data_IF_767605278116
#
_entry.id   IF_767605278116
#
_cell.length_a   1.000
_cell.length_b   1.000
_cell.length_c   1.000
_cell.angle_alpha   90.00
_cell.angle_beta   90.00
_cell.angle_gamma   90.00
#
_symmetry.space_group_name_H-M   'P 1'
#
loop_
_entity.id
_entity.type
_entity.pdbx_description
1 polymer ?
#
# COMPACT_ATOMS: atom_id res chain seq x y z
N UNK A 1 -15.04 -37.39 58.77
CA UNK A 1 -15.65 -36.64 57.24
C UNK A 1 -14.85 -35.77 56.54
N UNK A 2 -14.07 -34.71 57.16
CA UNK A 2 -13.59 -33.35 56.51
C UNK A 2 -12.19 -33.59 55.57
N UNK A 3 -11.69 -34.89 56.18
CA UNK A 3 -10.06 -35.42 55.49
C UNK A 3 -9.85 -35.44 54.31
N UNK A 4 -10.97 -36.56 53.98
CA UNK A 4 -10.94 -37.12 52.56
C UNK A 4 -11.20 -36.23 51.25
N UNK A 5 -12.08 -35.12 51.50
CA UNK A 5 -12.69 -34.00 50.35
C UNK A 5 -10.80 -32.76 49.44
N UNK A 6 -10.36 -33.15 50.73
CA UNK A 6 -9.19 -31.72 50.16
C UNK A 6 -7.97 -32.64 49.86
N UNK A 7 -7.74 -33.89 49.80
CA UNK A 7 -7.29 -34.85 48.78
C UNK A 7 -7.36 -34.74 47.19
N UNK A 8 -8.97 -35.09 47.12
CA UNK A 8 -8.92 -35.28 45.59
C UNK A 8 -8.92 -34.16 45.36
N UNK A 9 -9.59 -32.91 46.29
CA UNK A 9 -9.12 -31.81 45.09
C UNK A 9 -7.85 -31.58 44.91
N UNK A 10 -7.00 -31.45 45.29
CA UNK A 10 -5.45 -31.31 45.39
C UNK A 10 -5.23 -32.41 43.84
N UNK A 11 -5.52 -33.54 43.94
CA UNK A 11 -5.61 -34.46 42.81
C UNK A 11 -5.70 -33.75 41.65
N UNK A 12 -7.01 -33.69 41.58
CA UNK A 12 -7.60 -32.87 40.41
C UNK A 12 -6.90 -31.69 39.57
N UNK A 13 -6.62 -30.56 41.00
CA UNK A 13 -6.00 -29.77 40.78
C UNK A 13 -4.70 -29.67 40.21
N UNK A 14 -3.93 -30.84 40.29
CA UNK A 14 -2.33 -31.79 39.53
C UNK A 14 -2.52 -32.21 38.61
N UNK A 15 -3.44 -32.69 37.96
CA UNK A 15 -3.93 -33.79 37.32
C UNK A 15 -4.36 -31.98 35.70
N UNK A 16 -4.82 -31.15 35.93
CA UNK A 16 -5.23 -30.33 35.22
C UNK A 16 -3.84 -29.04 34.64
N UNK A 17 -3.55 -28.83 36.03
CA UNK A 17 -1.87 -28.51 35.95
C UNK A 17 -0.53 -29.04 34.90
N UNK A 18 -0.55 -30.18 35.12
CA UNK A 18 -0.20 -31.25 34.01
C UNK A 18 -0.66 -31.04 32.74
N UNK A 19 -2.13 -31.34 32.56
CA UNK A 19 -2.06 -30.92 31.30
C UNK A 19 -2.18 -29.79 30.29
N UNK A 20 -2.48 -28.55 31.34
CA UNK A 20 -1.92 -26.86 30.82
C UNK A 20 -0.37 -26.93 30.68
N UNK A 21 0.81 -27.70 30.81
CA UNK A 21 1.64 -27.87 30.85
C UNK A 21 2.22 -28.46 29.49
N UNK A 22 1.98 -29.53 29.59
CA UNK A 22 1.56 -30.08 28.23
C UNK A 22 0.87 -29.74 26.75
N UNK A 23 0.09 -28.90 27.08
CA UNK A 23 -0.44 -27.99 26.18
C UNK A 23 0.37 -26.54 25.28
N UNK A 24 1.34 -26.39 26.20
CA UNK A 24 2.59 -24.97 26.09
C UNK A 24 4.07 -25.54 25.36
N UNK A 25 4.33 -26.63 25.57
CA UNK A 25 5.85 -27.43 24.73
C UNK A 25 5.44 -27.96 23.26
N UNK A 26 4.41 -27.13 22.46
CA UNK A 26 4.82 -27.39 21.02
C UNK A 26 5.64 -26.58 20.38
N UNK A 27 6.98 -27.22 20.20
CA UNK A 27 8.13 -26.69 20.11
C UNK A 27 8.37 -26.04 18.37
N UNK A 28 8.45 -24.74 19.06
CA UNK A 28 8.49 -23.25 17.70
C UNK A 28 8.98 -24.10 16.59
N UNK A 29 10.27 -24.97 16.61
CA UNK A 29 11.30 -25.48 16.02
C UNK A 29 10.74 -26.74 15.15
N UNK A 30 9.76 -27.01 15.08
CA UNK A 30 9.15 -28.17 13.91
C UNK A 30 9.28 -27.26 12.18
N UNK A 31 8.70 -26.01 12.26
CA UNK A 31 8.80 -25.80 10.92
C UNK A 31 10.13 -25.70 10.14
N UNK A 32 10.79 -25.17 10.78
CA UNK A 32 12.52 -24.98 10.31
C UNK A 32 12.98 -26.49 10.05
N UNK A 33 13.02 -27.57 10.00
CA UNK A 33 13.12 -28.78 9.75
C UNK A 33 12.47 -29.18 8.10
N UNK A 34 11.23 -29.12 8.51
CA UNK A 34 10.06 -29.34 7.05
C UNK A 34 10.65 -28.32 5.95
N UNK A 35 10.92 -27.09 6.26
CA UNK A 35 11.32 -26.22 5.41
C UNK A 35 12.36 -26.53 4.62
N UNK A 36 13.80 -27.16 5.09
CA UNK A 36 14.70 -27.63 4.67
C UNK A 36 14.75 -29.06 3.47
N UNK A 37 13.51 -29.77 3.59
CA UNK A 37 13.26 -30.70 2.98
C UNK A 37 12.37 -30.11 1.66
N UNK A 38 11.36 -29.05 1.85
CA UNK A 38 10.67 -28.47 0.62
C UNK A 38 11.47 -28.16 -0.64
N UNK A 39 10.87 -28.05 -1.51
CA UNK A 39 11.45 -27.39 -2.87
C UNK A 39 11.53 -26.11 -2.56
N UNK A 40 11.82 -25.49 -3.70
CA UNK A 40 11.76 -24.01 -3.96
C UNK A 40 9.78 -23.82 -4.50
N UNK A 41 9.59 -24.05 -4.83
CA UNK A 41 8.23 -24.09 -5.35
C UNK A 41 7.02 -23.83 -4.54
N UNK A 42 7.65 -25.45 -3.79
CA UNK A 42 6.96 -25.57 -2.38
C UNK A 42 7.14 -24.32 -1.12
N UNK A 43 7.88 -23.88 -0.92
CA UNK A 43 7.98 -23.10 -0.11
C UNK A 43 7.68 -21.67 -0.18
N UNK A 44 7.59 -21.08 -1.86
CA UNK A 44 7.19 -20.03 -2.91
C UNK A 44 5.82 -20.20 -2.43
N UNK A 45 4.95 -21.20 -2.47
CA UNK A 45 3.36 -21.75 -2.09
C UNK A 45 3.21 -21.16 -0.68
N UNK A 46 4.07 -21.75 0.03
CA UNK A 46 3.78 -21.56 1.87
C UNK A 46 3.97 -20.05 1.94
N UNK A 47 4.99 -19.71 1.48
CA UNK A 47 5.40 -18.32 1.64
C UNK A 47 4.03 -17.48 1.37
N UNK A 48 3.63 -17.24 0.33
CA UNK A 48 1.92 -16.89 -0.78
C UNK A 48 1.25 -16.53 0.46
N UNK A 49 1.34 -18.33 0.70
CA UNK A 49 -0.16 -18.83 1.71
C UNK A 49 -0.06 -17.82 3.23
N UNK A 50 1.17 -18.10 3.81
CA UNK A 50 1.10 -17.46 4.60
C UNK A 50 0.84 -15.88 4.72
N UNK A 51 1.54 -15.09 3.71
CA UNK A 51 1.36 -14.13 3.41
C UNK A 51 -0.05 -13.39 3.34
N UNK A 52 -1.22 -14.23 2.68
CA UNK A 52 -2.38 -14.11 2.30
C UNK A 52 -2.90 -14.32 3.50
N UNK A 53 -2.71 -15.25 4.95
CA UNK A 53 -3.17 -14.77 5.90
C UNK A 53 -2.68 -13.81 6.97
N UNK A 54 -1.65 -12.88 6.65
CA UNK A 54 -1.58 -11.91 7.11
C UNK A 54 0.14 -12.20 8.20
N UNK A 55 0.31 -13.21 8.03
CA UNK A 55 1.44 -13.94 8.79
C UNK A 55 2.84 -13.40 8.44
N UNK A 56 2.98 -12.51 8.58
CA UNK A 56 4.38 -11.77 7.35
C UNK A 56 5.98 -12.59 7.97
N UNK A 57 5.76 -12.96 9.41
CA UNK A 57 6.58 -13.32 9.79
C UNK A 57 7.09 -14.56 9.38
N UNK A 58 5.88 -15.37 8.81
CA UNK A 58 6.49 -16.85 8.69
C UNK A 58 6.78 -16.75 6.86
N UNK A 59 5.77 -15.72 6.15
CA UNK A 59 6.17 -15.93 4.71
C UNK A 59 7.82 -15.59 4.77
N UNK A 60 8.08 -14.63 5.02
CA UNK A 60 9.56 -14.07 5.02
C UNK A 60 10.41 -15.16 5.58
N UNK A 61 9.73 -16.45 6.49
CA UNK A 61 10.77 -17.88 6.98
C UNK A 61 10.69 -18.50 5.22
N UNK A 62 9.40 -18.55 4.95
CA UNK A 62 9.52 -19.02 3.63
C UNK A 62 10.39 -19.17 2.81
N UNK A 63 10.17 -17.44 2.32
CA UNK A 63 10.93 -16.80 0.72
C UNK A 63 12.63 -16.89 1.54
N UNK A 64 12.67 -16.54 2.47
CA UNK A 64 14.40 -16.77 3.04
C UNK A 64 14.72 -18.31 2.61
N UNK A 65 13.97 -19.26 3.05
CA UNK A 65 14.34 -20.54 2.78
C UNK A 65 14.45 -21.18 1.34
N UNK A 66 13.77 -20.44 0.27
CA UNK A 66 13.65 -20.51 -1.03
C UNK A 66 14.64 -19.72 -1.38
N UNK A 67 15.64 -18.75 -1.10
CA UNK A 67 16.38 -17.87 -1.72
C UNK A 67 17.43 -18.71 -1.28
N UNK A 68 17.50 -19.48 -0.05
CA UNK A 68 18.91 -20.25 0.21
C UNK A 68 19.14 -21.19 -0.54
N UNK A 69 17.64 -21.87 -1.53
CA UNK A 69 18.14 -22.93 -2.75
C UNK A 69 18.30 -22.12 -3.88
N UNK A 70 17.33 -20.80 -4.45
CA UNK A 70 17.43 -20.66 -5.39
C UNK A 70 17.81 -18.60 -5.34
N UNK A 71 19.68 -18.23 -5.56
CA UNK A 71 19.78 -17.00 -4.93
C UNK A 71 19.72 -15.79 -6.08
N UNK A 72 19.53 -16.64 -7.45
CA UNK A 72 18.95 -15.51 -8.47
C UNK A 72 18.21 -15.40 -8.74
N UNK A 73 16.99 -15.57 -7.84
CA UNK A 73 15.39 -15.47 -7.99
C UNK A 73 14.60 -14.06 -8.00
N UNK A 74 14.54 -13.41 -8.96
CA UNK A 74 14.18 -11.89 -8.48
C UNK A 74 12.81 -11.59 -7.88
N UNK A 75 12.48 -12.73 -8.63
CA UNK A 75 10.84 -12.57 -7.95
C UNK A 75 10.57 -13.50 -6.68
N UNK A 76 11.27 -14.17 -6.04
CA UNK A 76 11.45 -14.31 -4.38
C UNK A 76 11.61 -13.42 -3.69
N UNK A 77 12.86 -12.51 -4.46
CA UNK A 77 13.47 -11.42 -3.48
C UNK A 77 12.26 -10.17 -3.79
N UNK A 78 11.49 -10.00 -4.42
CA UNK A 78 10.33 -8.56 -4.65
C UNK A 78 9.30 -9.92 -3.60
N UNK A 79 9.12 -10.85 -3.58
CA UNK A 79 7.90 -11.27 -2.46
C UNK A 79 8.26 -11.37 -1.34
N UNK A 80 9.83 -11.53 -0.86
CA UNK A 80 10.71 -11.38 0.17
C UNK A 80 10.36 -9.96 0.53
N UNK A 81 10.67 -9.26 -0.12
CA UNK A 81 10.56 -7.50 -0.14
C UNK A 81 8.87 -7.04 0.45
N UNK A 82 7.90 -7.77 0.11
CA UNK A 82 6.46 -7.32 0.52
C UNK A 82 6.44 -8.19 1.44
N UNK A 83 6.34 -9.04 1.92
CA UNK A 83 6.42 -9.31 2.84
C UNK A 83 7.16 -8.53 3.97
N UNK A 84 8.10 -8.51 3.96
CA UNK A 84 9.30 -7.23 5.12
C UNK A 84 8.28 -5.87 4.89
N UNK A 85 7.51 -5.63 4.04
CA UNK A 85 7.54 -3.81 3.70
C UNK A 85 6.08 -4.23 5.36
N UNK A 86 5.07 -5.22 4.44
CA UNK A 86 4.38 -5.36 5.59
C UNK A 86 4.14 -6.15 7.01
N UNK A 87 5.54 -6.61 7.76
CA UNK A 87 6.24 -6.41 8.48
C UNK A 87 6.91 -5.37 9.63
N UNK A 88 6.50 -4.54 8.89
CA UNK A 88 7.35 -3.08 9.15
C UNK A 88 8.79 -2.75 8.79
N UNK A 89 9.29 -4.10 8.16
CA UNK A 89 10.79 -4.15 7.95
C UNK A 89 11.34 -3.08 6.99
N UNK A 90 11.26 -1.67 7.26
CA UNK A 90 11.31 -0.97 5.70
C UNK A 90 13.20 -1.23 5.25
N UNK A 91 13.66 -1.44 5.91
CA UNK A 91 15.17 -1.05 5.46
C UNK A 91 15.64 -2.67 4.85
N UNK A 92 15.18 -3.65 5.25
CA UNK A 92 15.17 -5.22 5.22
C UNK A 92 14.17 -5.00 3.51
N UNK A 93 12.84 -4.40 3.68
CA UNK A 93 12.32 -4.69 2.16
C UNK A 93 13.05 -3.62 1.13
N UNK A 94 13.45 -2.82 1.12
CA UNK A 94 14.42 -2.20 0.14
C UNK A 94 15.81 -2.97 -0.08
N UNK A 95 15.94 -2.98 0.53
CA UNK A 95 17.56 -4.54 0.75
C UNK A 95 17.16 -5.67 -0.73
N UNK A 96 16.01 -6.18 -0.25
CA UNK A 96 15.44 -7.01 -0.97
C UNK A 96 14.62 -6.43 -2.55
N UNK A 97 13.82 -5.68 -2.32
CA UNK A 97 13.60 -5.41 -3.58
C UNK A 97 15.12 -4.84 -4.38
N UNK A 98 15.97 -4.03 -4.17
CA UNK A 98 17.34 -3.93 -4.53
C UNK A 98 18.07 -5.04 -5.44
N UNK A 99 17.50 -6.29 -4.50
CA UNK A 99 18.51 -7.83 -4.92
C UNK A 99 17.84 -7.90 -6.44
N UNK A 100 16.23 -7.82 -6.25
CA UNK A 100 15.03 -7.97 -7.23
C UNK A 100 15.66 -7.41 -8.70
N UNK A 101 15.77 -5.98 -8.00
CA UNK A 101 16.25 -5.03 -9.69
C UNK A 101 17.77 -5.07 -9.98
N UNK A 102 18.38 -6.06 -9.40
CA UNK A 102 20.11 -6.36 -9.44
C UNK A 102 19.60 -7.33 -10.05
N UNK A 103 19.21 -8.26 -10.17
CA UNK A 103 19.28 -9.46 -10.96
C UNK A 103 18.04 -9.38 -12.27
N UNK A 104 17.31 -8.78 -11.86
CA UNK A 104 16.36 -7.98 -13.46
C UNK A 104 15.99 -6.37 -13.41
N UNK A 105 17.27 -6.02 -13.88
CA UNK A 105 17.31 -4.44 -14.69
C UNK A 105 16.05 -3.99 -14.74
N UNK A 106 14.76 -4.42 -15.33
CA UNK A 106 13.86 -4.31 -16.27
C UNK A 106 12.72 -4.90 -15.07
N UNK A 107 13.52 -4.84 -13.74
CA UNK A 107 11.50 -5.88 -12.93
C UNK A 107 10.76 -4.25 -12.52
N UNK A 108 10.22 -3.77 -13.31
CA UNK A 108 9.98 -2.30 -13.35
C UNK A 108 8.35 -2.46 -11.64
N UNK A 109 8.16 -3.28 -11.16
CA UNK A 109 7.37 -3.59 -10.11
C UNK A 109 8.64 -3.55 -8.49
N UNK A 110 9.50 -4.18 -8.92
CA UNK A 110 10.44 -4.38 -7.54
C UNK A 110 11.45 -2.37 -7.39
N UNK A 111 11.39 -1.73 -8.93
CA UNK A 111 11.65 -0.96 -8.72
C UNK A 111 10.44 0.36 -8.11
N UNK A 112 9.40 0.01 -8.77
CA UNK A 112 7.93 0.36 -8.17
C UNK A 112 8.42 0.69 -6.30
N UNK A 113 8.50 -1.00 -5.79
CA UNK A 113 8.45 -0.84 -4.73
C UNK A 113 9.92 -0.57 -4.06
N UNK A 114 10.56 -0.02 -4.22
CA UNK A 114 11.78 0.70 -3.79
C UNK A 114 11.25 2.25 -3.75
N UNK A 115 10.64 2.64 -4.55
CA UNK A 115 10.03 3.95 -4.52
C UNK A 115 9.07 3.88 -3.67
N UNK A 116 8.07 3.17 -3.24
CA UNK A 116 7.42 2.92 -2.51
C UNK A 116 8.07 3.24 -0.83
N UNK A 117 8.93 2.29 -0.33
CA UNK A 117 10.07 2.31 0.76
C UNK A 117 10.43 3.88 0.95
N UNK A 118 11.06 4.56 -0.12
CA UNK A 118 11.84 5.65 -0.03
C UNK A 118 10.49 6.38 -0.06
N UNK A 119 9.41 6.83 -0.38
CA UNK A 119 7.87 7.67 -0.03
C UNK A 119 7.52 7.26 1.13
N UNK A 120 7.44 5.68 1.97
CA UNK A 120 7.32 5.54 3.47
C UNK A 120 8.30 6.61 4.23
N UNK A 121 9.16 6.60 3.94
CA UNK A 121 10.51 7.74 4.79
C UNK A 121 10.68 9.07 4.21
N UNK A 122 9.57 9.62 3.98
CA UNK A 122 9.54 10.90 3.43
C UNK A 122 10.54 11.17 2.72
N UNK A 123 11.33 10.75 2.00
CA UNK A 123 12.12 10.69 0.69
C UNK A 123 11.48 10.45 -0.46
N UNK A 124 10.63 11.77 -0.95
CA UNK A 124 9.74 11.83 -1.96
C UNK A 124 10.42 12.20 -3.14
N UNK A 125 11.75 13.03 -3.12
CA UNK A 125 12.47 12.91 -4.35
C UNK A 125 12.89 11.81 -4.76
N UNK A 126 13.75 10.65 -4.04
CA UNK A 126 14.20 9.30 -4.12
C UNK A 126 12.90 8.59 -4.81
N UNK A 127 11.49 8.58 -3.98
CA UNK A 127 10.28 8.12 -4.70
C UNK A 127 10.44 8.20 -6.05
N UNK A 128 10.02 9.78 -6.23
CA UNK A 128 9.83 10.10 -7.53
C UNK A 128 10.96 9.35 -8.58
N UNK A 129 11.87 9.10 -8.29
CA UNK A 129 13.11 9.02 -9.30
C UNK A 129 13.03 7.75 -9.45
N UNK A 130 12.34 6.84 -8.65
CA UNK A 130 12.52 5.08 -8.91
C UNK A 130 11.02 5.35 -9.55
N UNK A 131 10.07 5.93 -9.24
CA UNK A 131 8.88 5.31 -9.69
C UNK A 131 8.56 5.58 -11.43
N UNK A 132 9.14 7.02 -11.34
CA UNK A 132 9.74 7.31 -12.72
C UNK A 132 10.21 6.38 -13.49
N UNK A 133 11.26 5.66 -12.94
CA UNK A 133 12.12 4.79 -13.60
C UNK A 133 11.17 3.33 -13.62
N UNK A 134 10.16 3.43 -13.19
CA UNK A 134 9.21 1.81 -13.39
C UNK A 134 7.93 2.32 -14.27
N UNK A 135 7.93 3.28 -14.21
CA UNK A 135 6.77 3.81 -15.32
C UNK A 135 7.25 3.62 -16.71
N UNK A 136 8.79 4.47 -16.84
CA UNK A 136 9.47 4.16 -17.80
C UNK A 136 9.95 2.77 -18.69
N UNK A 137 9.84 1.48 -17.12
CA UNK A 137 9.61 0.64 -18.16
C UNK A 137 8.57 -0.36 -18.22
N UNK A 138 7.61 -0.12 -17.37
CA UNK A 138 5.92 -0.35 -18.07
C UNK A 138 5.25 1.03 -17.91
N UNK A 139 4.67 1.82 -19.46
CA UNK A 139 4.07 3.12 -18.75
C UNK A 139 2.35 2.34 -18.90
N UNK A 140 2.30 1.29 -19.24
CA UNK A 140 0.77 0.93 -19.31
C UNK A 140 0.20 0.34 -17.93
N UNK A 141 1.16 0.18 -16.47
CA UNK A 141 0.67 0.05 -15.25
C UNK A 141 -0.10 1.36 -14.41
N UNK A 142 -1.25 1.39 -14.69
CA UNK A 142 -1.79 2.56 -13.60
C UNK A 142 -1.15 2.70 -12.07
N UNK A 143 -1.31 1.57 -11.86
CA UNK A 143 -0.73 2.04 -10.42
C UNK A 143 0.89 2.63 -9.71
N UNK A 144 1.97 2.75 -11.14
CA UNK A 144 2.73 3.19 -11.09
C UNK A 144 2.51 5.09 -11.45
N UNK A 145 1.95 5.23 -11.89
CA UNK A 145 1.41 6.84 -12.40
C UNK A 145 0.44 7.14 -11.04
N UNK A 146 -0.12 6.46 -10.44
CA UNK A 146 -0.68 7.10 -9.01
C UNK A 146 0.32 7.29 -7.82
N UNK A 147 1.27 6.10 -8.11
CA UNK A 147 2.92 6.50 -6.91
C UNK A 147 3.70 7.58 -7.46
N UNK A 148 3.92 7.87 -8.41
CA UNK A 148 4.36 8.62 -9.06
C UNK A 148 3.80 10.27 -8.86
N UNK A 149 2.51 10.43 -9.07
CA UNK A 149 1.32 11.71 -8.75
C UNK A 149 1.96 11.80 -7.29
N UNK A 150 1.35 10.64 -6.77
CA UNK A 150 1.69 11.18 -4.89
C UNK A 150 2.69 11.59 -4.42
N UNK A 151 3.83 11.18 -5.01
CA UNK A 151 5.26 11.31 -4.85
C UNK A 151 5.56 12.75 -5.21
N UNK A 152 4.79 13.68 -6.74
CA UNK A 152 5.20 15.07 -6.93
C UNK A 152 3.85 15.94 -6.12
N UNK A 153 2.78 15.16 -5.51
CA UNK A 153 1.80 15.99 -4.80
C UNK A 153 2.76 16.01 -3.43
N UNK A 154 3.65 15.38 -2.54
CA UNK A 154 4.15 15.30 -1.57
C UNK A 154 5.17 16.02 -1.78
N UNK A 155 5.96 16.60 -3.12
CA UNK A 155 6.57 17.52 -3.47
C UNK A 155 5.94 19.11 -3.90
N UNK A 156 4.85 19.30 -3.34
CA UNK A 156 4.14 20.23 -3.73
C UNK A 156 4.29 20.42 -5.31
N UNK A 157 3.94 19.50 -5.93
CA UNK A 157 4.46 19.74 -7.70
C UNK A 157 3.04 19.55 -8.01
N UNK A 158 2.32 20.37 -7.55
CA UNK A 158 0.48 19.81 -8.04
C UNK A 158 0.30 19.64 -9.56
N UNK A 159 0.42 20.48 -10.48
CA UNK A 159 0.29 19.98 -12.17
C UNK A 159 1.14 18.79 -12.22
N UNK A 160 2.45 18.43 -12.10
CA UNK A 160 2.45 16.63 -12.04
C UNK A 160 2.13 16.06 -11.79
N UNK A 161 1.63 16.20 -10.49
CA UNK A 161 0.81 14.54 -9.90
C UNK A 161 -0.59 14.92 -10.70
N UNK A 162 -1.51 15.94 -10.96
CA UNK A 162 -2.81 15.80 -11.68
C UNK A 162 -2.35 15.26 -12.81
N UNK A 163 -1.42 15.39 -13.68
CA UNK A 163 -1.12 15.23 -14.83
C UNK A 163 -0.57 13.14 -14.90
N UNK A 164 0.11 13.18 -13.84
CA UNK A 164 0.59 11.57 -13.64
C UNK A 164 -1.66 10.84 -13.06
N UNK A 165 -2.32 11.77 -12.31
CA UNK A 165 -3.36 10.56 -12.24
C UNK A 165 -4.33 10.94 -13.14
N UNK A 166 -4.45 11.91 -14.32
CA UNK A 166 -5.30 11.63 -15.67
C UNK A 166 -4.65 10.58 -15.69
N UNK A 167 -3.20 10.52 -16.35
CA UNK A 167 -2.72 9.28 -16.91
C UNK A 167 -3.29 7.78 -15.95
N UNK A 168 -3.12 7.89 -14.70
CA UNK A 168 -3.65 6.39 -14.25
C UNK A 168 -5.08 6.33 -14.59
N UNK A 169 -5.87 7.27 -14.76
CA UNK A 169 -7.55 7.18 -14.81
C UNK A 169 -7.47 6.49 -16.44
N UNK A 170 -6.56 7.18 -16.83
CA UNK A 170 -6.68 6.98 -18.85
C UNK A 170 -6.82 5.14 -18.98
N UNK A 171 -5.18 4.77 -18.22
CA UNK A 171 -5.03 3.25 -17.75
C UNK A 171 -6.31 2.26 -17.26
N UNK A 172 -6.34 2.79 -16.16
CA UNK A 172 -7.71 2.13 -15.32
C UNK A 172 -8.35 2.96 -14.22
N UNK A 173 -10.09 3.19 -14.90
CA UNK A 173 -11.02 3.99 -14.48
C UNK A 173 -11.24 4.53 -13.11
N UNK A 174 -10.68 2.88 -12.70
CA UNK A 174 -10.72 2.25 -10.96
C UNK A 174 -9.95 2.67 -10.00
N UNK A 175 -8.56 3.35 -10.79
CA UNK A 175 -7.22 3.64 -10.39
C UNK A 175 -7.15 4.11 -8.89
N UNK A 176 -8.10 4.86 -8.39
CA UNK A 176 -8.74 5.28 -7.32
C UNK A 176 -9.61 4.71 -6.31
N UNK A 177 -10.46 4.08 -6.75
CA UNK A 177 -11.73 3.44 -6.18
C UNK A 177 -11.66 2.02 -4.98
N UNK A 178 -10.26 1.79 -5.36
CA UNK A 178 -9.60 0.30 -4.56
C UNK A 178 -9.56 1.04 -3.31
N UNK A 179 -9.20 0.72 -2.02
CA UNK A 179 -8.95 1.25 -0.88
C UNK A 179 -7.65 0.33 -0.44
N UNK A 180 -7.04 -0.44 -1.39
CA UNK A 180 -5.86 -1.33 -0.56
C UNK A 180 -4.69 -0.62 -1.47
N UNK A 181 -4.80 -0.05 -2.42
CA UNK A 181 -4.37 0.45 -3.74
C UNK A 181 -3.38 2.09 -3.37
N UNK A 182 -3.80 2.60 -2.64
CA UNK A 182 -4.21 4.70 -2.81
C UNK A 182 -3.25 4.46 -1.35
N UNK A 183 -3.13 3.43 -0.70
CA UNK A 183 -2.81 3.36 0.98
C UNK A 183 -2.21 3.74 1.40
N UNK A 184 -0.75 4.27 0.76
CA UNK A 184 0.58 4.85 1.25
C UNK A 184 0.31 5.96 1.41
N UNK A 185 -0.35 6.83 0.62
CA UNK A 185 -0.06 8.46 0.29
C UNK A 185 -1.07 9.01 0.92
N UNK A 186 -2.34 8.28 1.43
CA UNK A 186 -3.60 9.04 1.95
C UNK A 186 -3.68 8.91 3.35
N UNK A 187 -2.72 7.82 3.82
CA UNK A 187 -2.67 7.63 5.40
C UNK A 187 -1.71 8.09 5.97
N UNK A 188 -1.31 9.04 5.55
CA UNK A 188 0.17 9.86 6.03
C UNK A 188 -0.11 11.58 5.68
N UNK A 189 -1.20 12.03 5.19
CA UNK A 189 -1.40 13.36 5.03
C UNK A 189 -2.04 13.95 6.20
N UNK A 190 -1.74 15.37 6.52
CA UNK A 190 -2.67 16.26 7.33
C UNK A 190 -4.22 16.18 6.82
N UNK A 191 -4.71 16.93 7.50
CA UNK A 191 -6.22 17.26 7.26
C UNK A 191 -6.06 18.13 6.21
N UNK A 192 -5.11 19.43 5.83
CA UNK A 192 -4.88 20.34 4.99
C UNK A 192 -4.40 19.73 3.50
N UNK A 193 -3.40 18.50 3.79
CA UNK A 193 -2.92 18.17 2.71
C UNK A 193 -3.87 16.83 1.90
N UNK A 194 -4.83 16.47 2.62
CA UNK A 194 -5.69 15.66 2.17
C UNK A 194 -6.51 16.67 1.54
N UNK A 195 -7.22 17.77 1.81
CA UNK A 195 -8.23 18.77 1.00
C UNK A 195 -7.33 18.62 -0.05
N UNK A 196 -6.14 19.15 -0.09
CA UNK A 196 -5.40 19.65 -1.42
C UNK A 196 -5.84 18.44 -2.66
N UNK A 197 -4.78 17.35 -1.87
CA UNK A 197 -5.19 16.11 -2.98
C UNK A 197 -6.61 15.23 -3.31
N UNK A 198 -7.86 15.84 -2.48
CA UNK A 198 -9.18 15.30 -2.66
C UNK A 198 -9.38 16.61 -3.66
N UNK A 199 -8.96 17.62 -3.77
CA UNK A 199 -9.23 18.54 -5.12
C UNK A 199 -7.76 18.91 -6.10
N UNK A 200 -6.61 17.63 -5.64
CA UNK A 200 -5.93 18.02 -7.54
C UNK A 200 -6.49 16.63 -7.90
N UNK A 201 -7.00 15.74 -7.30
CA UNK A 201 -8.33 14.53 -7.57
C UNK A 201 -9.28 14.93 -8.68
N UNK A 202 -9.96 16.00 -8.20
CA UNK A 202 -11.56 16.65 -8.58
C UNK A 202 -10.86 16.94 -9.82
N UNK A 203 -9.72 17.79 -9.80
CA UNK A 203 -8.66 18.42 -11.19
C UNK A 203 -8.93 17.10 -12.14
N UNK A 204 -8.59 16.08 -11.66
CA UNK A 204 -7.79 14.98 -12.80
C UNK A 204 -9.11 14.46 -13.15
N UNK A 205 -10.08 14.21 -12.08
CA UNK A 205 -11.60 13.66 -13.12
C UNK A 205 -12.38 14.63 -13.74
N UNK A 206 -11.94 16.17 -13.63
CA UNK A 206 -13.13 17.40 -14.33
C UNK A 206 -12.08 16.97 -15.79
N UNK A 207 -10.42 16.93 -16.38
CA UNK A 207 -10.14 16.87 -17.21
C UNK A 207 -10.21 15.55 -17.97
N UNK A 208 -10.90 14.47 -17.27
CA UNK A 208 -11.52 13.20 -17.85
C UNK A 208 -12.91 13.24 -18.44
N UNK A 209 -13.37 14.02 -17.75
CA UNK A 209 -15.14 14.34 -18.15
C UNK A 209 -15.73 13.15 -16.97
N UNK A 210 -15.28 12.69 -16.26
CA UNK A 210 -15.75 12.30 -14.92
C UNK A 210 -16.37 13.24 -13.94
N UNK A 211 -17.77 13.27 -14.21
CA UNK A 211 -18.47 14.21 -13.63
C UNK A 211 -18.76 14.16 -12.16
N UNK A 212 -19.40 12.67 -11.89
CA UNK A 212 -19.38 12.10 -10.59
C UNK A 212 -18.51 11.54 -9.89
N UNK A 213 -17.33 11.32 -10.12
CA UNK A 213 -16.04 11.18 -9.34
C UNK A 213 -15.58 12.80 -8.95
N UNK A 214 -15.52 13.60 -10.12
CA UNK A 214 -15.15 14.87 -9.65
C UNK A 214 -15.93 15.82 -8.36
N UNK A 215 -17.19 16.04 -8.67
CA UNK A 215 -18.64 15.85 -7.57
C UNK A 215 -17.76 15.90 -6.23
N UNK A 216 -17.75 14.26 -6.34
CA UNK A 216 -17.13 13.32 -5.21
C UNK A 216 -16.33 13.88 -4.31
N UNK A 217 -15.38 14.02 -5.21
CA UNK A 217 -14.07 14.45 -4.79
C UNK A 217 -14.12 15.84 -4.16
N UNK A 218 -14.78 16.67 -4.71
CA UNK A 218 -14.80 17.96 -4.47
C UNK A 218 -15.93 18.39 -3.49
N UNK A 219 -16.38 17.41 -3.16
CA UNK A 219 -17.26 17.57 -1.44
C UNK A 219 -15.98 17.08 -0.45
N UNK A 220 -15.50 15.85 -1.00
CA UNK A 220 -14.33 15.69 0.15
C UNK A 220 -13.37 16.91 0.46
N UNK A 221 -12.81 17.87 -0.43
CA UNK A 221 -12.22 18.39 -0.46
C UNK A 221 -12.42 19.80 0.33
N UNK A 222 -13.94 20.02 0.25
CA UNK A 222 -14.83 20.80 1.03
C UNK A 222 -15.15 19.98 2.72
N UNK A 223 -15.25 18.80 2.69
CA UNK A 223 -15.32 18.65 4.47
C UNK A 223 -14.24 18.51 4.88
N UNK A 224 -12.81 18.04 4.09
CA UNK A 224 -11.17 17.99 5.16
C UNK A 224 -10.94 19.88 5.13
N UNK A 225 -12.01 20.58 4.64
CA UNK A 225 -11.74 22.46 4.54
C UNK A 225 -10.60 22.76 3.76
N UNK A 226 -10.52 22.52 2.09
CA UNK A 226 -10.10 23.11 1.06
C UNK A 226 -10.26 24.91 1.27
N UNK A 227 -9.50 25.66 1.54
CA UNK A 227 -9.65 26.87 1.09
C UNK A 227 -9.96 27.62 0.54
N UNK A 228 -9.75 26.75 -0.92
CA UNK A 228 -9.95 28.13 -2.09
C UNK A 228 -10.87 27.26 -2.75
N UNK A 229 -11.92 26.86 -2.66
CA UNK A 229 -13.02 25.77 -3.38
C UNK A 229 -13.90 26.95 -4.60
N UNK A 230 -13.72 28.29 -4.64
CA UNK A 230 -13.93 29.14 -5.25
C UNK A 230 -13.31 28.68 -6.78
N UNK A 231 -12.12 28.44 -6.83
CA UNK A 231 -11.08 27.88 -7.97
C UNK A 231 -11.73 27.30 -9.10
N UNK A 232 -12.78 26.20 -8.32
CA UNK A 232 -13.09 25.47 -9.81
C UNK A 232 -13.94 26.26 -10.54
N UNK A 233 -14.10 27.92 -10.54
CA UNK A 233 -14.50 28.74 -11.49
C UNK A 233 -13.36 29.57 -12.15
N UNK A 234 -12.13 29.45 -11.88
CA UNK A 234 -10.91 29.61 -12.41
C UNK A 234 -10.07 28.89 -13.04
N UNK A 235 -9.45 27.62 -12.63
CA UNK A 235 -8.88 26.38 -12.77
C UNK A 235 -10.02 26.14 -14.43
N UNK A 236 -8.76 25.62 -15.33
CA UNK A 236 -8.92 25.15 -16.52
C UNK A 236 -9.55 24.24 -16.92
N UNK A 237 -9.50 23.11 -15.73
CA UNK A 237 -9.84 21.82 -15.66
C UNK A 237 -11.00 21.57 -15.24
N UNK A 238 -11.66 22.61 -15.30
CA UNK A 238 -13.47 22.79 -14.34
C UNK A 238 -14.28 23.14 -15.38
N UNK A 239 -13.71 23.76 -16.33
CA UNK A 239 -14.65 24.23 -17.67
C UNK A 239 -15.61 24.06 -18.00
N UNK A 240 -15.59 22.56 -18.28
CA UNK A 240 -16.86 22.01 -18.70
C UNK A 240 -18.04 21.49 -17.77
N UNK A 241 -17.51 21.95 -16.71
CA UNK A 241 -18.49 21.83 -15.56
C UNK A 241 -19.00 23.33 -15.00
N UNK A 242 -18.13 23.96 -15.29
CA UNK A 242 -19.11 25.59 -15.01
C UNK A 242 -20.28 25.66 -14.73
N UNK A 243 -21.21 25.25 -16.05
CA UNK A 243 -22.79 26.09 -16.01
C UNK A 243 -23.43 24.47 -15.70
N UNK A 244 -22.41 23.56 -14.75
CA UNK A 244 -22.94 22.19 -14.08
C UNK A 244 -24.13 22.60 -13.29
N UNK A 245 -25.21 22.33 -12.75
CA UNK A 245 -25.91 22.41 -11.62
C UNK A 245 -25.70 21.63 -10.56
N UNK A 246 -25.40 20.36 -10.80
CA UNK A 246 -24.25 19.79 -9.27
C UNK A 246 -23.46 20.32 -9.21
N UNK A 247 -22.55 20.91 -10.25
CA UNK A 247 -21.71 21.53 -9.31
C UNK A 247 -21.58 22.83 -8.64
N UNK A 248 -23.15 23.43 -8.88
CA UNK A 248 -23.36 25.14 -7.85
C UNK A 248 -24.00 24.40 -6.72
N UNK A 249 -24.42 23.20 -6.60
CA UNK A 249 -25.01 22.36 -5.22
C UNK A 249 -23.25 22.32 -4.16
N UNK A 250 -21.99 21.90 -4.94
CA UNK A 250 -21.09 21.54 -4.09
C UNK A 250 -20.26 22.78 -3.93
N UNK A 251 -19.94 23.65 -4.48
CA UNK A 251 -19.38 24.99 -4.78
C UNK A 251 -20.33 25.86 -5.37
N UNK A 252 -21.25 26.64 -4.59
CA UNK A 252 -21.69 28.12 -5.32
C UNK A 252 -20.86 28.81 -6.38
N UNK A 253 -21.61 29.31 -7.37
CA UNK A 253 -20.90 30.29 -7.97
C UNK A 253 -20.72 31.34 -7.35
N UNK A 254 -19.87 32.35 -7.75
CA UNK A 254 -19.41 33.49 -6.74
C UNK A 254 -20.34 34.21 -7.32
N UNK A 255 -21.35 35.44 -6.21
CA UNK A 255 -21.67 36.52 -6.32
C UNK A 255 -21.29 37.57 -7.05
N UNK A 256 -21.41 37.74 -8.22
CA UNK A 256 -20.88 38.92 -9.10
C UNK A 256 -21.31 40.31 -8.25
N UNK A 257 -20.25 40.90 -7.05
CA UNK A 257 -20.89 42.20 -6.44
C UNK A 257 -20.35 43.24 -7.78
#
# INVERSE_FOLDING_TARGET
MRKITFSILLAVMLVTLGAYAIAMDIPQQQPRVEMKAMTVAELEKAGDEARGQKNYSLAIDYFQAALKKDRQNANLYNKLGLAQLKNNELNAAKTSFQKASKINSKYAEAINNIGAVEYMRKNYGGAAKHFKKAVALDETHSTYHVNLGAAWFSQKKFERAISEYVRALELNPDAFNQESKIGIAAQILSPEERAQYAFSLAKAYAKRGDVDNCLQCLKKAKEEGYRNMANVYKDEEFNRLRDNPRLHDVVPPPIDK
#
